data_IF_504219354802
#
_entry.id   IF_504219354802
#
_cell.length_a   1.000
_cell.length_b   1.000
_cell.length_c   1.000
_cell.angle_alpha   90.00
_cell.angle_beta   90.00
_cell.angle_gamma   90.00
#
_symmetry.space_group_name_H-M   'P 1'
#
loop_
_entity.id
_entity.type
_entity.pdbx_description
1 polymer ?
#
# COMPACT_ATOMS: atom_id res chain seq x y z
N UNK A 1 -21.92 17.37 -8.18
CA UNK A 1 -21.56 16.73 -6.95
C UNK A 1 -20.44 15.68 -7.05
N UNK A 2 -19.65 15.41 -6.27
CA UNK A 2 -18.53 14.25 -6.14
C UNK A 2 -18.97 13.56 -5.10
N UNK A 3 -18.90 12.19 -5.59
CA UNK A 3 -19.09 11.15 -5.01
C UNK A 3 -18.26 11.12 -3.91
N UNK A 4 -18.42 10.72 -2.43
CA UNK A 4 -17.57 10.61 -1.49
C UNK A 4 -16.65 9.12 -1.98
N UNK A 5 -15.21 8.73 -1.58
CA UNK A 5 -14.56 8.12 -1.54
C UNK A 5 -14.70 7.27 0.27
N UNK A 6 -14.77 6.43 0.65
CA UNK A 6 -14.82 5.95 2.26
C UNK A 6 -13.69 5.34 2.47
N UNK A 7 -12.86 4.97 3.32
CA UNK A 7 -11.46 4.13 3.54
C UNK A 7 -12.46 3.40 4.79
N UNK A 8 -12.04 2.29 4.83
CA UNK A 8 -12.12 1.27 5.99
C UNK A 8 -11.91 -0.47 5.74
N UNK A 9 -11.73 -1.13 6.94
CA UNK A 9 -11.36 -2.04 7.11
C UNK A 9 -12.00 -3.04 5.74
N UNK A 10 -11.01 -3.85 5.25
CA UNK A 10 -11.09 -4.92 4.09
C UNK A 10 -12.00 -6.11 4.67
N UNK A 11 -12.99 -6.95 4.43
CA UNK A 11 -13.43 -7.63 5.28
C UNK A 11 -13.30 -8.92 3.38
N UNK A 12 -13.79 -10.36 4.08
CA UNK A 12 -13.67 -11.55 2.97
C UNK A 12 -14.47 -11.16 1.73
N UNK A 13 -15.54 -10.07 1.69
CA UNK A 13 -16.42 -9.88 0.63
C UNK A 13 -15.62 -9.25 -0.45
N UNK A 14 -14.51 -8.37 0.24
CA UNK A 14 -13.97 -7.42 -0.77
C UNK A 14 -12.46 -8.26 -1.20
N UNK A 15 -12.23 -9.25 -0.89
CA UNK A 15 -11.05 -10.13 -1.66
C UNK A 15 -10.93 -9.84 -3.23
N UNK A 16 -12.14 -10.48 -3.76
CA UNK A 16 -11.95 -10.79 -5.28
C UNK A 16 -11.88 -9.60 -5.94
N UNK A 17 -12.39 -8.10 -5.46
CA UNK A 17 -12.29 -7.31 -6.24
C UNK A 17 -11.06 -6.38 -5.70
N UNK A 18 -10.66 -6.42 -4.91
CA UNK A 18 -9.32 -5.91 -4.29
C UNK A 18 -7.88 -6.67 -5.20
N UNK A 19 -8.12 -7.92 -5.42
CA UNK A 19 -7.16 -8.93 -5.79
C UNK A 19 -7.34 -8.30 -7.33
N UNK A 20 -7.84 -8.16 -8.35
CA UNK A 20 -8.52 -7.96 -9.57
C UNK A 20 -7.92 -6.38 -9.49
N UNK A 21 -8.06 -5.54 -8.85
CA UNK A 21 -8.01 -4.28 -8.55
C UNK A 21 -6.15 -3.83 -8.59
N UNK A 22 -5.57 -4.98 -7.94
CA UNK A 22 -4.62 -5.14 -7.48
C UNK A 22 -3.56 -6.19 -9.32
N UNK A 23 -4.29 -6.90 -10.20
CA UNK A 23 -3.69 -7.26 -11.05
C UNK A 23 -3.85 -5.98 -11.78
N UNK A 24 -4.84 -4.84 -12.18
CA UNK A 24 -4.81 -3.80 -12.92
C UNK A 24 -3.68 -3.57 -12.72
N UNK A 25 -3.68 -2.58 -11.26
CA UNK A 25 -2.62 -1.45 -10.88
C UNK A 25 -0.92 -2.15 -11.36
N UNK A 26 -1.00 -3.37 -11.37
CA UNK A 26 0.23 -4.16 -11.56
C UNK A 26 1.02 -3.96 -12.57
N UNK A 27 -0.12 -4.20 -13.65
CA UNK A 27 0.38 -4.02 -14.90
C UNK A 27 1.04 -3.09 -15.31
N UNK A 28 1.41 -1.78 -14.96
CA UNK A 28 2.00 -0.97 -15.50
C UNK A 28 3.62 -0.84 -15.05
N UNK A 29 3.43 -1.33 -13.67
CA UNK A 29 5.03 -2.00 -13.02
C UNK A 29 5.36 -2.83 -13.59
N UNK A 30 5.01 -4.25 -13.75
CA UNK A 30 5.27 -5.69 -14.88
C UNK A 30 6.10 -4.96 -16.36
N UNK A 31 5.14 -3.77 -17.09
CA UNK A 31 5.54 -3.09 -18.36
C UNK A 31 6.56 -2.37 -18.14
N UNK A 32 6.84 -1.93 -16.55
CA UNK A 32 8.52 -1.08 -16.90
C UNK A 32 9.18 -2.08 -16.73
N UNK A 33 9.42 -2.74 -16.31
CA UNK A 33 10.45 -3.46 -15.72
C UNK A 33 10.36 -5.13 -16.99
N UNK A 34 9.19 -5.53 -17.61
CA UNK A 34 9.56 -6.33 -18.14
C UNK A 34 9.46 -7.81 -17.97
N UNK A 35 8.82 -7.80 -16.77
CA UNK A 35 8.35 -8.52 -16.04
C UNK A 35 7.16 -8.97 -15.18
N UNK A 36 6.23 -9.77 -15.60
CA UNK A 36 4.94 -10.07 -15.49
C UNK A 36 4.68 -11.32 -14.63
N UNK A 37 6.00 -11.78 -14.18
CA UNK A 37 6.43 -13.16 -12.82
C UNK A 37 5.94 -12.07 -11.58
N UNK A 38 6.27 -10.88 -11.26
CA UNK A 38 6.16 -10.39 -10.09
C UNK A 38 4.84 -10.57 -9.09
N UNK A 39 5.22 -10.84 -7.90
CA UNK A 39 4.50 -11.38 -6.99
C UNK A 39 2.79 -10.62 -7.02
N UNK A 40 2.96 -9.15 -7.37
CA UNK A 40 1.35 -8.77 -6.81
C UNK A 40 0.35 -9.38 -8.48
N UNK A 41 1.05 -9.80 -9.11
CA UNK A 41 0.33 -10.72 -10.47
C UNK A 41 0.30 -12.13 -10.33
N UNK A 42 0.58 -12.72 -9.79
CA UNK A 42 0.73 -13.97 -9.56
C UNK A 42 0.29 -14.45 -7.80
N UNK A 43 -0.40 -13.35 -7.26
CA UNK A 43 -1.04 -13.97 -5.79
C UNK A 43 -2.05 -14.81 -6.33
N UNK A 44 -2.47 -15.56 -5.46
CA UNK A 44 -4.00 -16.51 -5.77
C UNK A 44 -4.83 -15.77 -4.50
N UNK A 45 -6.03 -15.92 -5.08
CA UNK A 45 -6.99 -15.28 -4.25
C UNK A 45 -7.22 -16.43 -2.72
N UNK A 46 -6.87 -17.21 -2.53
CA UNK A 46 -6.37 -17.96 -1.30
C UNK A 46 -5.44 -17.47 -0.51
N UNK A 47 -3.97 -17.11 -1.45
CA UNK A 47 -3.00 -16.30 -0.56
C UNK A 47 -3.15 -15.07 -0.52
N UNK A 48 -4.32 -14.36 -0.89
CA UNK A 48 -4.64 -12.71 -0.17
C UNK A 48 -5.98 -12.90 0.88
N UNK A 49 -6.83 -14.45 0.52
CA UNK A 49 -7.04 -14.79 1.67
C UNK A 49 -6.43 -14.58 3.07
N UNK A 50 -5.49 -15.35 2.97
CA UNK A 50 -4.19 -15.64 4.00
C UNK A 50 -4.13 -14.39 4.88
N UNK A 51 -3.68 -13.60 4.05
CA UNK A 51 -3.18 -11.99 4.67
C UNK A 51 -4.14 -11.45 4.86
N UNK A 52 -5.45 -11.46 4.82
CA UNK A 52 -6.26 -10.21 5.70
C UNK A 52 -6.58 -11.30 6.37
N UNK A 53 -6.41 -12.66 7.40
CA UNK A 53 -6.39 -13.20 8.11
C UNK A 53 -5.07 -12.23 9.28
N UNK A 54 -4.39 -11.79 8.81
CA UNK A 54 -2.64 -11.55 9.31
C UNK A 54 -2.18 -10.15 9.40
N UNK A 55 -2.55 -9.76 8.49
CA UNK A 55 -2.74 -8.55 8.18
C UNK A 55 -3.41 -6.99 8.02
N UNK A 56 -3.06 -5.90 8.00
CA UNK A 56 -4.30 -4.61 8.30
C UNK A 56 -4.34 -4.66 6.80
N UNK A 57 -5.05 -4.55 6.03
CA UNK A 57 -5.91 -4.32 4.90
C UNK A 57 -6.74 -3.35 4.63
N UNK A 58 -6.43 -2.25 3.98
CA UNK A 58 -7.51 -1.14 4.15
C UNK A 58 -7.98 -0.89 2.87
N UNK A 59 -9.42 -0.51 2.48
CA UNK A 59 -10.11 -0.90 1.17
C UNK A 59 -10.64 0.87 1.14
N UNK A 60 -10.52 1.39 -0.03
CA UNK A 60 -11.10 2.87 -0.43
C UNK A 60 -12.06 2.41 -1.37
N UNK A 61 -13.32 2.86 -1.02
CA UNK A 61 -14.35 2.76 -1.32
C UNK A 61 -15.18 3.79 -2.49
N UNK A 62 -15.73 3.86 -3.73
CA UNK A 62 -16.96 5.06 -4.49
C UNK A 62 -18.02 4.47 -4.76
N UNK A 63 -18.77 4.44 -4.03
CA UNK A 63 -20.14 3.71 -3.69
C UNK A 63 -19.73 2.40 -3.27
N UNK A 64 -20.15 1.62 -4.46
CA UNK A 64 -20.01 -0.13 -3.90
C UNK A 64 -18.66 -0.40 -4.59
N UNK A 65 -17.81 0.24 -5.36
CA UNK A 65 -16.82 0.01 -6.25
C UNK A 65 -15.58 0.06 -5.18
N UNK A 66 -14.51 -1.09 -5.35
CA UNK A 66 -13.43 -0.96 -4.92
C UNK A 66 -12.23 -0.05 -6.20
N UNK A 67 -11.74 0.66 -5.41
CA UNK A 67 -10.83 1.70 -6.03
C UNK A 67 -9.60 2.33 -5.85
N UNK A 68 -9.51 1.73 -4.41
CA UNK A 68 -8.06 1.70 -3.91
C UNK A 68 -7.61 0.43 -2.69
N UNK A 69 -6.23 0.12 -2.40
CA UNK A 69 -6.10 -0.62 -1.12
C UNK A 69 -5.13 -0.42 -0.55
N UNK A 70 -4.43 -0.59 0.34
CA UNK A 70 -2.89 -0.83 1.11
C UNK A 70 -3.25 -1.75 2.44
N UNK A 71 -2.30 -2.51 2.18
CA UNK A 71 -1.61 -3.57 3.51
C UNK A 71 -0.73 -2.94 4.34
N UNK A 72 -0.48 -3.44 5.77
CA UNK A 72 0.46 -3.56 6.28
C UNK A 72 0.67 -4.45 7.75
N UNK A 73 1.96 -4.49 7.89
CA UNK A 73 1.72 -5.87 9.53
C UNK A 73 3.11 -4.83 10.17
N UNK A 74 3.40 -5.61 11.16
CA UNK A 74 4.05 -4.96 12.01
C UNK A 74 5.20 -5.83 12.46
N UNK A 75 6.41 -5.74 12.10
CA UNK A 75 7.50 -6.69 13.00
C UNK A 75 8.02 -6.10 14.57
N UNK A 76 8.35 -7.17 15.35
CA UNK A 76 8.64 -7.80 16.26
C UNK A 76 9.20 -6.08 16.67
N UNK A 77 10.25 -5.74 15.80
CA UNK A 77 10.91 -4.62 16.29
C UNK A 77 10.34 -3.01 16.09
N UNK A 78 8.71 -2.84 15.87
CA UNK A 78 8.06 -1.74 16.16
C UNK A 78 8.20 -1.20 14.49
N UNK A 79 8.38 -1.84 13.40
CA UNK A 79 8.84 -1.81 11.70
C UNK A 79 7.35 -2.04 11.01
N UNK A 80 6.81 -0.97 10.97
CA UNK A 80 5.30 -1.24 10.14
C UNK A 80 5.91 -1.28 8.77
N UNK A 81 5.36 -2.81 7.97
CA UNK A 81 5.65 -3.01 6.66
C UNK A 81 4.97 -2.28 5.79
N UNK A 82 4.71 -1.48 4.81
CA UNK A 82 3.30 -1.11 4.30
C UNK A 82 3.65 -1.60 2.69
N UNK A 83 2.96 -2.37 2.32
CA UNK A 83 2.98 -2.22 0.69
C UNK A 83 1.43 -2.46 -0.02
N UNK A 84 1.55 -2.88 -1.38
CA UNK A 84 0.58 -2.79 -2.13
C UNK A 84 -0.55 -1.62 -2.15
N UNK A 85 0.14 -0.44 -2.35
CA UNK A 85 -0.55 0.72 -2.28
C UNK A 85 -1.24 0.84 -3.56
N UNK A 86 -2.49 0.66 -4.04
CA UNK A 86 -3.03 0.76 -5.59
C UNK A 86 -4.03 1.81 -5.17
N UNK A 87 -4.32 2.24 -6.78
CA UNK A 87 -5.38 3.56 -6.66
C UNK A 87 -6.05 2.90 -8.22
N UNK A 88 -6.95 2.71 -8.32
CA UNK A 88 -7.63 2.48 -9.69
C UNK A 88 -7.10 3.82 -10.74
N UNK A 89 -6.86 3.14 -11.46
CA UNK A 89 -6.14 4.35 -12.68
C UNK A 89 -7.14 6.00 -12.90
N UNK A 90 -8.25 5.55 -13.17
CA UNK A 90 -9.07 6.63 -13.04
C UNK A 90 -9.24 7.68 -11.92
N UNK A 91 -8.90 7.15 -11.08
CA UNK A 91 -8.66 8.00 -9.54
C UNK A 91 -7.79 8.57 -9.31
N UNK A 92 -6.75 8.37 -9.74
CA UNK A 92 -5.02 8.86 -9.61
C UNK A 92 -5.17 10.34 -10.15
N UNK A 93 -3.96 10.62 -9.27
CA UNK A 93 -3.97 12.34 -8.96
C UNK A 93 -5.05 13.13 -8.20
N UNK A 94 -5.95 12.08 -7.31
CA UNK A 94 -7.04 12.52 -6.70
C UNK A 94 -6.88 12.84 -5.24
N UNK A 95 -5.19 12.66 -4.92
CA UNK A 95 -5.08 12.41 -3.30
C UNK A 95 -5.34 11.17 -2.76
N UNK A 96 -5.88 10.40 -3.55
CA UNK A 96 -6.19 9.12 -2.93
C UNK A 96 -5.35 7.85 -2.36
N UNK A 97 -4.29 8.21 -3.13
CA UNK A 97 -3.14 7.37 -2.50
C UNK A 97 -2.38 7.77 -1.15
N UNK A 98 -2.51 9.52 -1.05
CA UNK A 98 -2.18 9.90 0.30
C UNK A 98 -2.88 9.66 1.43
N UNK A 99 -4.34 9.71 1.13
CA UNK A 99 -5.02 9.26 2.25
C UNK A 99 -5.37 7.91 2.96
N UNK A 100 -5.05 6.81 1.53
CA UNK A 100 -4.52 5.32 2.19
C UNK A 100 -3.73 5.49 2.96
N UNK A 101 -2.46 5.95 2.37
CA UNK A 101 -1.14 5.86 2.73
C UNK A 101 -1.19 6.77 4.47
N UNK A 102 -2.13 7.50 4.47
CA UNK A 102 -2.25 8.14 6.50
C UNK A 102 -3.41 7.08 7.17
N UNK A 103 -4.41 6.68 6.46
CA UNK A 103 -5.06 5.89 7.13
C UNK A 103 -4.70 4.58 7.47
N UNK A 104 -3.87 3.97 6.42
CA UNK A 104 -2.79 2.52 7.57
C UNK A 104 -1.81 3.00 8.18
N UNK A 105 -1.15 4.35 8.31
CA UNK A 105 -0.39 4.73 9.26
C UNK A 105 -0.85 4.88 10.35
N UNK A 106 -1.92 5.47 10.28
CA UNK A 106 -2.91 5.68 11.81
C UNK A 106 -3.48 4.12 12.19
N UNK A 107 -3.76 3.00 11.69
CA UNK A 107 -4.42 1.92 11.75
C UNK A 107 -3.05 1.37 12.43
N UNK A 108 -1.76 1.42 11.66
CA UNK A 108 -0.76 0.28 12.13
C UNK A 108 -0.72 1.13 13.58
N UNK A 109 -0.11 2.11 14.02
CA UNK A 109 0.46 2.65 15.37
C UNK A 109 -0.72 2.39 15.98
N UNK A 110 -1.92 2.85 15.92
CA UNK A 110 -3.12 2.61 16.85
C UNK A 110 -3.38 1.39 17.45
N UNK A 111 -3.30 0.31 16.44
CA UNK A 111 -3.82 -1.11 16.88
C UNK A 111 -2.57 -1.81 17.03
N UNK A 112 -1.57 -1.64 15.98
CA UNK A 112 -0.49 -2.13 16.15
C UNK A 112 1.06 -2.14 16.81
N UNK A 113 0.62 -0.96 17.42
CA UNK A 113 2.32 -0.13 18.14
C UNK A 113 3.15 0.35 16.65
N UNK A 114 3.43 0.79 15.67
CA UNK A 114 4.29 0.69 15.34
C UNK A 114 5.12 1.77 15.77
N UNK A 115 6.21 1.80 15.31
CA UNK A 115 7.08 2.60 15.48
C UNK A 115 7.71 3.49 14.29
N UNK A 116 7.82 2.74 13.18
CA UNK A 116 8.10 3.77 12.52
C UNK A 116 7.38 2.58 11.02
N UNK A 117 7.82 3.43 9.93
CA UNK A 117 6.79 2.97 8.55
C UNK A 117 7.93 2.75 7.57
N UNK A 118 8.19 1.62 6.81
CA UNK A 118 9.17 1.18 5.86
C UNK A 118 8.02 0.21 4.94
N UNK A 119 8.43 1.30 3.34
CA UNK A 119 8.00 0.60 2.21
C UNK A 119 9.33 0.44 0.92
N UNK A 120 8.75 -0.20 0.01
CA UNK A 120 9.69 -0.54 -1.13
C UNK A 120 8.85 -0.21 -2.19
N UNK A 121 9.47 0.39 -2.80
CA UNK A 121 9.26 0.50 -4.61
C UNK A 121 10.08 0.96 -5.78
N UNK A 122 9.65 0.30 -6.83
CA UNK A 122 10.61 0.07 -7.87
C UNK A 122 11.61 1.88 -8.29
N UNK A 123 12.53 1.42 -8.91
CA UNK A 123 13.29 2.48 -8.67
C UNK A 123 12.74 3.53 -9.81
N UNK A 124 12.30 2.79 -11.01
CA UNK A 124 11.63 3.38 -12.05
C UNK A 124 9.84 3.85 -12.00
N UNK A 125 9.73 3.72 -10.58
CA UNK A 125 8.08 4.11 -10.36
C UNK A 125 8.34 5.75 -9.84
N UNK A 126 8.03 6.48 -10.44
CA UNK A 126 8.74 8.07 -10.12
C UNK A 126 7.29 8.41 -9.32
N UNK A 127 6.48 8.08 -9.75
CA UNK A 127 4.80 8.73 -9.13
C UNK A 127 5.14 8.18 -7.62
N UNK A 128 5.49 6.95 -7.46
CA UNK A 128 5.41 6.21 -6.08
C UNK A 128 6.41 7.20 -5.18
N UNK A 129 7.50 7.28 -5.64
CA UNK A 129 8.37 7.39 -5.12
C UNK A 129 8.69 9.17 -4.48
N UNK A 130 7.89 10.23 -5.37
CA UNK A 130 7.36 11.41 -5.45
C UNK A 130 6.29 11.67 -4.41
N UNK A 131 5.14 10.27 -4.68
CA UNK A 131 4.10 10.22 -3.39
C UNK A 131 4.79 10.11 -1.80
N UNK A 132 5.54 9.01 -1.54
CA UNK A 132 6.19 8.93 -0.39
C UNK A 132 6.97 9.53 -0.13
N UNK A 133 8.26 10.46 -0.79
CA UNK A 133 8.94 11.51 -0.22
C UNK A 133 7.53 12.99 0.33
N UNK A 134 6.84 13.21 -0.12
CA UNK A 134 5.72 14.26 -0.28
C UNK A 134 5.21 13.75 1.07
N UNK A 135 5.07 12.65 1.35
CA UNK A 135 4.60 12.21 3.38
C UNK A 135 5.29 11.71 3.83
N UNK A 136 6.89 12.43 3.81
CA UNK A 136 7.69 12.66 4.95
C UNK A 136 8.70 11.15 5.17
N UNK A 137 8.84 9.76 3.81
CA UNK A 137 9.79 9.25 3.61
C UNK A 137 11.02 9.62 3.12
N UNK A 138 11.76 8.97 3.73
CA UNK A 138 13.02 9.34 3.18
C UNK A 138 14.13 7.82 2.84
N UNK A 139 14.77 7.54 1.79
CA UNK A 139 15.29 6.87 1.16
C UNK A 139 16.25 5.94 2.65
N UNK A 140 16.38 5.15 2.16
CA UNK A 140 17.20 4.74 3.71
C UNK A 140 18.36 3.03 3.00
N UNK A 141 17.35 3.22 1.61
CA UNK A 141 18.99 1.72 1.26
C UNK A 141 18.00 1.41 -0.62
N UNK A 142 18.75 0.22 -1.15
CA UNK A 142 18.46 -0.04 -2.34
C UNK A 142 18.13 -1.98 -1.53
N UNK A 143 17.32 -2.85 -3.00
CA UNK A 143 17.18 -3.50 -2.77
C UNK A 143 16.54 -4.59 -3.81
N UNK A 144 16.86 -6.07 -4.68
CA UNK A 144 17.06 -6.37 -5.53
C UNK A 144 16.00 -7.48 -5.43
N UNK A 145 14.68 -7.33 -6.34
CA UNK A 145 14.05 -8.66 -6.49
C UNK A 145 13.93 -8.97 -7.93
N UNK A 146 14.59 -10.37 -8.41
CA UNK A 146 14.28 -10.34 -10.11
C UNK A 146 14.87 -9.00 -10.87
N UNK A 147 14.89 -8.59 -12.04
CA UNK A 147 15.54 -7.83 -12.44
C UNK A 147 14.73 -6.50 -12.13
N UNK A 148 14.51 -6.53 -10.28
CA UNK A 148 14.03 -4.95 -10.28
C UNK A 148 14.64 -4.57 -9.60
N UNK A 149 15.12 -3.32 -9.46
CA UNK A 149 16.15 -2.55 -8.10
C UNK A 149 14.57 -2.03 -7.44
N UNK A 150 15.09 -1.80 -6.56
CA UNK A 150 14.05 -1.62 -5.06
C UNK A 150 14.47 -0.32 -4.23
N UNK A 151 13.52 0.73 -4.41
CA UNK A 151 14.29 1.93 -3.43
C UNK A 151 13.46 1.73 -1.82
N UNK A 152 14.30 1.70 -1.01
CA UNK A 152 13.66 1.14 0.14
C UNK A 152 13.49 2.70 1.06
N UNK A 153 12.13 3.04 1.74
CA UNK A 153 12.27 4.08 2.39
C UNK A 153 11.46 3.97 3.58
N UNK A 154 12.17 5.59 4.60
CA UNK A 154 11.51 4.75 6.07
C UNK A 154 10.77 6.21 6.33
N UNK A 155 10.20 6.09 7.51
CA UNK A 155 9.51 7.55 8.09
C UNK A 155 9.22 6.87 9.45
N UNK A 156 9.56 7.85 10.62
CA UNK A 156 9.23 7.52 12.08
C UNK A 156 8.04 7.67 11.91
N UNK A 157 7.04 7.03 12.99
CA UNK A 157 5.97 7.02 13.63
C UNK A 157 5.98 8.44 14.31
N UNK A 158 4.46 9.29 14.09
CA UNK A 158 5.07 10.52 15.06
C UNK A 158 3.29 10.90 15.63
N UNK A 159 2.59 9.71 15.29
CA UNK A 159 1.59 10.13 16.31
C UNK A 159 1.52 9.71 17.65
N UNK A 160 2.37 9.61 18.47
CA UNK A 160 3.49 9.21 19.68
C UNK A 160 3.56 10.79 20.21
N UNK A 161 3.93 11.28 19.55
CA UNK A 161 4.55 12.77 19.67
C UNK A 161 3.55 13.68 20.10
N UNK A 162 2.09 13.65 19.68
CA UNK A 162 1.45 14.34 19.28
C UNK A 162 0.14 14.07 20.97
N UNK A 163 0.39 12.81 21.27
CA UNK A 163 -0.25 12.45 22.18
C UNK A 163 0.13 12.72 23.94
N UNK A 164 1.30 13.10 23.52
CA UNK A 164 1.78 13.63 25.31
C UNK A 164 1.12 14.74 25.92
#
# INVERSE_FOLDING_TARGET
>A
MGMSVTISAATERDAEQILKLQYLCFQREAELYGDYGIEPLTQTLDDFRAELAHCCVLVARLGEEVVGSVRGTVDDDGTARIGKLIVHPRLQRHGLGGRLLAAVEDRLVQEWAAKRYHLVTGDKSEGNLRLYRKNGYATVGTEHDREVTLIALEKEATAYATSA
#
